data_IF_561078395387
#
_entry.id   IF_561078395387
#
_cell.length_a   1.000
_cell.length_b   1.000
_cell.length_c   1.000
_cell.angle_alpha   90.00
_cell.angle_beta   90.00
_cell.angle_gamma   90.00
#
_symmetry.space_group_name_H-M   'P 1'
#
loop_
_entity.id
_entity.type
_entity.pdbx_description
1 polymer ?
#
# COMPACT_ATOMS: atom_id res chain seq x y z
N UNK A 1 -47.00 -18.01 44.81
CA UNK A 1 -47.84 -19.33 44.15
C UNK A 1 -49.06 -19.26 43.78
N UNK A 2 -48.78 -18.79 42.41
CA UNK A 2 -48.01 -17.91 41.20
C UNK A 2 -48.94 -18.12 40.31
N UNK A 3 -48.92 -16.78 40.21
CA UNK A 3 -50.62 -16.14 39.04
C UNK A 3 -49.35 -16.30 37.61
N UNK A 4 -49.83 -16.86 36.81
CA UNK A 4 -49.54 -16.66 34.96
C UNK A 4 -51.17 -16.11 34.96
N UNK A 5 -51.16 -14.62 34.10
CA UNK A 5 -51.43 -15.29 32.40
C UNK A 5 -50.42 -14.26 31.58
N UNK A 6 -50.14 -14.61 30.34
CA UNK A 6 -50.25 -14.14 29.00
C UNK A 6 -49.72 -12.87 28.57
N UNK A 7 -48.96 -12.52 28.02
CA UNK A 7 -49.33 -11.40 27.14
C UNK A 7 -48.73 -11.50 26.41
N UNK A 8 -48.22 -11.07 25.14
CA UNK A 8 -48.49 -11.13 23.74
C UNK A 8 -47.64 -9.54 23.37
N UNK A 9 -46.33 -9.12 23.25
CA UNK A 9 -46.37 -7.89 22.67
C UNK A 9 -45.32 -8.04 21.03
N UNK A 10 -46.31 -7.62 20.38
CA UNK A 10 -45.18 -7.19 18.86
C UNK A 10 -44.85 -6.16 19.04
N UNK A 11 -43.74 -5.73 18.67
CA UNK A 11 -43.45 -4.23 17.74
C UNK A 11 -42.11 -3.94 17.08
N UNK A 12 -42.43 -3.86 15.61
CA UNK A 12 -41.83 -3.38 14.65
C UNK A 12 -40.61 -2.57 14.73
N UNK A 13 -39.32 -2.34 14.87
CA UNK A 13 -38.81 -1.07 14.33
C UNK A 13 -38.34 -1.52 13.22
N UNK A 14 -38.35 -1.01 11.99
CA UNK A 14 -37.79 -1.04 10.76
C UNK A 14 -36.83 0.48 10.91
N UNK A 15 -35.36 0.53 11.11
CA UNK A 15 -35.08 1.59 10.78
C UNK A 15 -34.22 1.80 9.41
N UNK A 16 -34.71 2.23 8.68
CA UNK A 16 -34.08 2.96 7.43
C UNK A 16 -33.67 4.34 7.85
N UNK A 17 -32.51 4.50 7.50
CA UNK A 17 -31.12 4.99 7.28
C UNK A 17 -31.63 6.07 5.85
N UNK A 18 -32.42 7.42 5.83
CA UNK A 18 -32.14 7.88 4.56
C UNK A 18 -30.49 8.65 3.97
N UNK A 19 -30.80 7.97 2.47
CA UNK A 19 -29.62 8.63 1.81
C UNK A 19 -29.62 10.26 1.77
N UNK A 20 -29.34 11.33 2.61
CA UNK A 20 -29.49 12.75 1.78
C UNK A 20 -28.40 12.89 0.65
N UNK A 21 -28.97 12.87 -0.38
CA UNK A 21 -29.07 13.56 -1.32
C UNK A 21 -29.19 14.94 -1.36
N UNK A 22 -28.60 16.19 -1.21
CA UNK A 22 -28.26 17.18 -1.85
C UNK A 22 -28.46 17.65 -3.23
N UNK A 23 -28.82 17.66 -4.19
CA UNK A 23 -28.46 18.74 -5.90
C UNK A 23 -28.97 19.77 -5.47
N UNK A 24 -28.25 21.00 -5.18
CA UNK A 24 -28.95 22.11 -5.11
C UNK A 24 -28.86 22.35 -6.66
N UNK A 25 -30.04 22.49 -7.59
CA UNK A 25 -30.37 22.97 -8.78
C UNK A 25 -30.35 24.93 -8.74
N UNK A 26 -28.71 25.35 -9.39
CA UNK A 26 -29.47 26.43 -9.35
C UNK A 26 -29.39 26.97 -11.37
N UNK A 27 -31.05 27.22 -11.46
CA UNK A 27 -31.58 27.41 -12.78
C UNK A 27 -30.79 28.73 -13.38
N UNK A 28 -29.98 28.97 -14.09
CA UNK A 28 -30.03 30.19 -14.94
C UNK A 28 -30.40 30.05 -16.16
N UNK A 29 -30.95 30.60 -16.98
CA UNK A 29 -31.71 30.31 -18.32
C UNK A 29 -30.30 31.19 -19.41
N UNK A 30 -29.51 30.33 -20.59
CA UNK A 30 -28.99 31.68 -21.54
C UNK A 30 -29.11 30.82 -22.60
N UNK A 31 -29.74 30.77 -23.40
CA UNK A 31 -30.11 30.92 -24.49
C UNK A 31 -28.93 30.98 -25.27
N UNK A 32 -28.23 30.14 -25.88
CA UNK A 32 -27.51 30.66 -27.55
C UNK A 32 -27.54 29.80 -28.26
N UNK A 33 -28.04 29.72 -29.50
CA UNK A 33 -27.93 29.38 -30.83
C UNK A 33 -26.56 28.81 -31.37
N UNK A 34 -27.01 27.40 -31.39
CA UNK A 34 -25.85 26.80 -32.41
C UNK A 34 -25.78 27.24 -33.90
N UNK A 35 -24.72 27.54 -34.16
CA UNK A 35 -23.83 28.69 -35.15
C UNK A 35 -22.72 27.32 -35.94
N UNK A 36 -23.30 26.69 -36.92
CA UNK A 36 -22.07 25.89 -37.84
C UNK A 36 -20.74 26.23 -38.08
N UNK A 37 -19.96 25.66 -38.43
CA UNK A 37 -18.41 25.83 -38.68
C UNK A 37 -18.95 25.96 -40.13
N UNK A 38 -18.04 26.73 -40.90
CA UNK A 38 -18.22 26.36 -42.25
C UNK A 38 -16.92 25.45 -42.83
N UNK A 39 -17.16 24.49 -43.63
CA UNK A 39 -16.57 23.91 -44.23
C UNK A 39 -15.36 24.56 -44.90
N UNK A 40 -13.64 24.59 -44.69
CA UNK A 40 -12.95 25.45 -45.73
C UNK A 40 -12.27 24.42 -46.14
N UNK A 41 -12.23 23.71 -47.40
CA UNK A 41 -11.72 23.07 -48.48
C UNK A 41 -10.33 24.00 -49.02
N UNK A 42 -9.29 23.55 -48.14
CA UNK A 42 -8.15 24.08 -49.53
C UNK A 42 -7.12 23.04 -49.70
N UNK A 43 -7.62 22.43 -50.83
CA UNK A 43 -6.46 22.26 -52.08
C UNK A 43 -5.35 22.93 -51.76
N UNK A 44 -4.09 21.71 -51.61
CA UNK A 44 -2.57 22.19 -51.99
C UNK A 44 -2.28 20.57 -52.86
N UNK A 45 -2.39 21.36 -54.25
CA UNK A 45 -1.02 20.21 -55.11
C UNK A 45 0.19 21.31 -55.39
N UNK A 46 1.09 20.38 -55.70
CA UNK A 46 2.37 20.30 -56.01
C UNK A 46 3.50 20.20 -55.28
N UNK A 47 3.90 19.56 -55.08
CA UNK A 47 5.31 19.11 -56.26
C UNK A 47 5.86 18.01 -55.86
N UNK A 48 6.45 17.04 -57.33
CA UNK A 48 7.12 15.77 -56.92
C UNK A 48 8.19 16.18 -57.55
N UNK A 49 9.69 14.90 -57.50
CA UNK A 49 11.11 14.69 -58.12
C UNK A 49 11.66 15.61 -57.69
N UNK A 50 13.32 14.78 -57.75
CA UNK A 50 13.38 13.77 -58.04
C UNK A 50 14.72 12.92 -57.20
N UNK A 51 14.39 11.63 -56.94
CA UNK A 51 15.49 10.53 -56.79
C UNK A 51 17.09 10.99 -56.73
N UNK A 52 17.95 10.93 -55.93
CA UNK A 52 19.26 10.84 -56.17
C UNK A 52 19.74 8.95 -55.23
N UNK A 53 20.25 8.38 -55.70
CA UNK A 53 20.61 6.81 -55.12
C UNK A 53 22.31 8.10 -55.29
N UNK A 54 22.59 7.19 -54.02
CA UNK A 54 24.28 6.46 -54.27
C UNK A 54 24.70 5.39 -53.92
N UNK A 55 24.91 4.17 -54.67
CA UNK A 55 25.18 2.87 -53.96
C UNK A 55 26.94 3.05 -53.37
N UNK A 56 27.14 1.31 -52.86
CA UNK A 56 28.12 1.05 -52.54
C UNK A 56 28.77 1.17 -51.22
N UNK A 57 29.21 0.29 -50.36
CA UNK A 57 30.02 -0.95 -50.38
C UNK A 57 29.70 -1.48 -48.70
N UNK A 58 29.66 -2.52 -48.93
CA UNK A 58 29.56 -3.77 -47.99
C UNK A 58 31.47 -3.77 -47.38
N UNK A 59 31.75 -4.17 -46.29
CA UNK A 59 32.75 -4.91 -45.87
C UNK A 59 32.66 -5.91 -45.12
N UNK A 60 32.97 -7.11 -45.67
CA UNK A 60 33.69 -7.92 -45.07
C UNK A 60 33.32 -8.32 -43.90
N UNK A 61 32.74 -9.64 -43.89
CA UNK A 61 32.33 -10.36 -42.52
C UNK A 61 33.80 -11.35 -41.85
N UNK A 62 34.40 -10.76 -41.49
CA UNK A 62 35.76 -11.29 -40.84
C UNK A 62 34.90 -12.43 -39.63
N UNK A 63 34.90 -13.91 -39.47
CA UNK A 63 35.33 -14.51 -39.19
C UNK A 63 35.69 -14.29 -37.35
N UNK A 64 35.10 -14.23 -36.09
CA UNK A 64 35.75 -14.28 -35.45
C UNK A 64 35.66 -15.76 -34.44
N UNK A 65 36.48 -16.92 -34.96
CA UNK A 65 36.67 -18.42 -34.19
C UNK A 65 36.79 -17.97 -32.96
N UNK A 66 35.61 -18.69 -32.83
CA UNK A 66 34.72 -18.70 -30.98
C UNK A 66 36.06 -19.49 -30.34
N UNK A 67 36.76 -19.47 -29.74
CA UNK A 67 37.33 -20.05 -28.31
C UNK A 67 36.40 -21.42 -27.69
N UNK A 68 37.37 -22.34 -27.99
CA UNK A 68 37.11 -23.51 -27.32
C UNK A 68 36.16 -23.94 -25.61
N UNK A 69 35.29 -24.58 -25.95
CA UNK A 69 34.23 -25.13 -24.56
C UNK A 69 35.94 -25.19 -23.12
N UNK A 70 36.07 -24.52 -22.55
CA UNK A 70 36.46 -25.07 -21.06
C UNK A 70 35.56 -25.70 -20.36
N UNK A 71 35.57 -27.12 -20.66
CA UNK A 71 35.13 -27.89 -19.14
C UNK A 71 34.25 -26.84 -17.77
N UNK A 72 33.07 -26.35 -17.75
CA UNK A 72 33.17 -26.28 -16.87
C UNK A 72 32.54 -27.41 -16.25
N UNK A 73 33.21 -27.72 -14.37
CA UNK A 73 33.09 -28.24 -13.37
C UNK A 73 32.02 -27.48 -13.16
N UNK A 74 30.52 -28.33 -13.27
CA UNK A 74 29.32 -28.02 -12.43
C UNK A 74 29.03 -28.85 -11.31
N UNK A 75 29.83 -28.14 -10.44
CA UNK A 75 29.89 -28.16 -9.12
C UNK A 75 28.35 -28.02 -9.12
N UNK A 76 27.52 -28.80 -8.99
CA UNK A 76 25.79 -28.33 -8.93
C UNK A 76 26.07 -28.58 -6.91
N UNK A 77 25.54 -27.33 -6.40
CA UNK A 77 25.58 -27.59 -5.01
C UNK A 77 24.74 -28.69 -4.83
N UNK A 78 24.61 -29.13 -4.01
CA UNK A 78 23.59 -30.34 -3.39
C UNK A 78 22.46 -29.80 -2.38
N UNK A 79 21.65 -29.40 -2.52
CA UNK A 79 20.42 -28.65 -2.13
C UNK A 79 20.30 -29.40 -0.94
N UNK A 80 20.73 -28.62 -0.16
CA UNK A 80 20.61 -29.11 1.52
C UNK A 80 19.51 -29.35 2.51
N UNK A 81 18.75 -30.52 1.82
CA UNK A 81 17.28 -31.16 1.98
C UNK A 81 17.18 -31.60 3.56
N UNK A 82 18.12 -32.02 4.07
CA UNK A 82 18.65 -32.93 5.49
C UNK A 82 18.60 -32.21 7.10
N UNK A 83 17.85 -30.48 6.90
CA UNK A 83 17.81 -29.90 8.22
C UNK A 83 16.60 -30.40 8.06
N UNK A 84 16.62 -31.16 9.18
CA UNK A 84 14.79 -31.18 10.01
C UNK A 84 14.76 -30.05 11.04
N UNK A 85 13.84 -29.49 10.52
CA UNK A 85 12.85 -28.62 10.77
C UNK A 85 12.62 -28.69 12.32
N UNK A 86 13.49 -28.91 13.47
CA UNK A 86 12.81 -28.94 14.30
C UNK A 86 11.33 -27.60 14.93
N UNK A 87 10.73 -27.78 16.15
CA UNK A 87 10.51 -27.34 16.92
C UNK A 87 10.82 -25.73 17.33
N UNK A 88 11.93 -26.04 17.98
CA UNK A 88 12.87 -24.95 18.52
C UNK A 88 12.99 -23.59 16.80
N UNK A 89 13.82 -24.31 15.94
CA UNK A 89 13.98 -23.69 14.43
C UNK A 89 12.61 -22.91 14.13
N UNK A 90 11.47 -23.24 14.51
CA UNK A 90 10.20 -22.58 14.37
C UNK A 90 10.04 -21.66 14.83
N UNK A 91 10.22 -21.99 16.83
CA UNK A 91 10.36 -20.85 17.90
C UNK A 91 11.11 -19.92 17.29
N UNK A 92 12.11 -20.12 17.31
CA UNK A 92 13.18 -19.04 16.90
C UNK A 92 12.93 -17.91 16.02
N UNK A 93 12.24 -18.65 14.71
CA UNK A 93 11.71 -17.57 13.57
C UNK A 93 10.71 -16.91 13.89
N UNK A 94 9.84 -17.45 14.84
CA UNK A 94 8.91 -16.58 15.28
C UNK A 94 8.71 -15.34 16.67
N UNK A 95 9.95 -15.55 17.73
CA UNK A 95 11.07 -15.01 17.92
C UNK A 95 11.42 -13.75 17.45
N UNK A 96 11.86 -14.07 16.62
CA UNK A 96 12.94 -12.95 15.64
C UNK A 96 11.51 -11.97 15.06
N UNK A 97 10.92 -13.22 14.11
CA UNK A 97 10.44 -12.13 13.72
C UNK A 97 9.02 -11.07 13.63
N UNK A 98 8.17 -11.99 15.17
CA UNK A 98 7.56 -11.07 16.78
C UNK A 98 8.35 -9.60 16.83
N UNK A 99 9.37 -10.30 17.16
CA UNK A 99 10.25 -8.78 17.74
C UNK A 99 10.57 -7.80 16.66
N UNK A 100 10.79 -8.47 15.43
CA UNK A 100 11.10 -7.46 14.44
C UNK A 100 10.17 -6.76 14.28
N UNK A 101 8.69 -7.00 13.76
CA UNK A 101 7.43 -6.10 14.19
C UNK A 101 7.28 -5.41 14.75
N UNK A 102 7.31 -6.06 15.88
CA UNK A 102 7.09 -4.61 17.41
C UNK A 102 8.14 -3.70 17.47
N UNK A 103 9.12 -3.89 16.85
CA UNK A 103 10.62 -2.96 17.18
C UNK A 103 10.34 -2.33 15.70
N UNK A 104 9.87 -2.40 14.88
CA UNK A 104 9.59 -1.33 14.02
C UNK A 104 8.44 -0.88 13.59
N UNK A 105 7.42 -1.35 13.68
CA UNK A 105 5.98 -0.82 13.71
C UNK A 105 5.69 -0.07 14.71
N UNK A 106 6.17 -0.67 16.24
CA UNK A 106 4.74 -0.40 17.28
C UNK A 106 6.17 0.20 18.35
N UNK A 107 7.13 0.39 18.06
CA UNK A 107 8.74 0.95 19.16
C UNK A 107 9.00 0.34 19.82
N UNK A 108 8.95 -1.05 20.23
CA UNK A 108 9.30 -2.13 21.43
C UNK A 108 10.20 -2.22 21.39
N UNK A 109 10.97 -1.74 22.25
CA UNK A 109 12.37 -2.15 23.22
C UNK A 109 12.67 -3.40 23.65
N UNK A 110 13.69 -3.87 23.41
CA UNK A 110 13.50 -5.38 24.49
C UNK A 110 14.67 -5.00 25.47
N UNK A 111 13.91 -5.73 26.93
CA UNK A 111 14.28 -4.95 27.96
C UNK A 111 16.29 -5.71 28.13
N UNK A 112 16.84 -5.13 28.69
CA UNK A 112 18.34 -5.52 29.09
C UNK A 112 18.52 -5.26 30.62
N UNK A 113 18.98 -6.75 31.46
CA UNK A 113 19.14 -7.63 30.37
C UNK A 113 17.40 -8.57 30.19
N UNK A 114 18.14 -9.49 29.48
CA UNK A 114 16.60 -10.12 28.92
C UNK A 114 15.92 -10.81 30.68
N UNK A 115 14.38 -11.00 30.17
CA UNK A 115 14.12 -10.99 31.21
C UNK A 115 13.75 -13.14 31.57
N UNK A 116 14.46 -12.95 32.93
CA UNK A 116 15.09 -14.35 33.30
C UNK A 116 13.53 -14.75 34.41
N UNK A 117 12.55 -14.51 34.61
CA UNK A 117 11.34 -14.73 35.37
C UNK A 117 10.18 -13.68 34.62
N UNK A 118 8.66 -14.20 34.53
CA UNK A 118 7.85 -13.55 34.06
C UNK A 118 6.34 -14.19 35.13
N UNK A 119 6.05 -13.53 35.87
CA UNK A 119 5.16 -14.09 37.19
C UNK A 119 3.93 -13.65 36.51
N UNK A 120 3.35 -13.23 35.56
CA UNK A 120 2.09 -12.59 35.40
C UNK A 120 1.41 -13.33 33.95
N UNK A 121 0.41 -13.35 34.32
CA UNK A 121 -0.84 -14.56 33.63
C UNK A 121 -1.11 -13.52 32.35
N UNK A 122 -0.96 -14.06 31.22
CA UNK A 122 -1.65 -13.69 30.06
C UNK A 122 -2.71 -14.78 29.47
N UNK A 123 -3.88 -13.55 29.60
CA UNK A 123 -5.28 -14.64 29.03
C UNK A 123 -4.86 -15.70 27.47
N UNK A 124 -5.76 -16.14 27.39
CA UNK A 124 -5.48 -16.93 26.22
C UNK A 124 -6.07 -16.38 24.77
N UNK A 125 -6.97 -14.81 25.37
CA UNK A 125 -7.73 -14.25 24.63
C UNK A 125 -6.34 -13.20 23.98
N UNK A 126 -5.29 -12.77 25.28
CA UNK A 126 -4.53 -11.67 24.34
C UNK A 126 -3.42 -12.11 23.64
N UNK A 127 -3.23 -13.83 23.64
CA UNK A 127 -2.26 -14.30 22.22
C UNK A 127 -3.32 -14.22 21.18
N UNK A 128 -4.51 -14.28 21.08
CA UNK A 128 -5.28 -13.86 20.01
C UNK A 128 -5.06 -12.21 19.28
N UNK A 129 -5.32 -11.53 20.26
CA UNK A 129 -4.91 -10.43 20.03
C UNK A 129 -3.31 -10.23 19.64
N UNK A 130 -2.29 -10.66 19.75
CA UNK A 130 -1.10 -10.35 19.11
C UNK A 130 -1.21 -10.93 17.87
N UNK A 131 -1.75 -12.39 17.81
CA UNK A 131 -1.57 -12.79 16.10
C UNK A 131 -2.62 -11.71 15.56
N UNK A 132 -3.55 -11.18 15.59
CA UNK A 132 -4.33 -10.29 15.40
C UNK A 132 -3.97 -9.08 14.90
N UNK A 133 -3.13 -8.24 15.45
CA UNK A 133 -2.71 -6.93 15.98
C UNK A 133 -1.25 -7.47 14.99
N UNK A 134 -0.04 -8.37 14.89
CA UNK A 134 0.75 -8.79 14.08
C UNK A 134 0.58 -9.19 12.86
N UNK A 135 -0.54 -9.60 12.37
CA UNK A 135 -1.51 -10.36 11.06
C UNK A 135 -0.80 -11.78 11.39
N UNK A 136 0.28 -12.52 12.07
CA UNK A 136 0.53 -13.54 12.13
C UNK A 136 -0.53 -14.41 12.27
N UNK A 137 -1.58 -15.09 11.44
CA UNK A 137 -2.54 -15.81 11.79
C UNK A 137 -2.40 -17.02 12.00
N UNK A 138 -0.43 -17.85 11.95
CA UNK A 138 -0.62 -19.02 12.38
C UNK A 138 0.27 -19.19 13.64
N UNK A 139 0.09 -17.57 14.42
CA UNK A 139 0.70 -17.75 15.76
C UNK A 139 -0.62 -18.39 16.63
N UNK A 140 0.02 -19.77 17.14
CA UNK A 140 -1.29 -20.02 17.95
C UNK A 140 -0.88 -19.86 19.43
N UNK A 141 -1.47 -19.97 20.17
CA UNK A 141 -1.28 -19.55 22.01
C UNK A 141 -0.69 -20.16 22.47
N UNK A 142 -0.37 -21.30 21.66
CA UNK A 142 0.21 -22.38 22.54
C UNK A 142 2.12 -22.71 21.97
N UNK A 143 1.89 -21.27 21.12
CA UNK A 143 3.70 -21.04 20.80
C UNK A 143 4.31 -21.29 21.86
N UNK A 144 6.00 -21.70 21.74
CA UNK A 144 6.66 -21.64 22.85
C UNK A 144 7.39 -20.72 23.04
N UNK A 145 7.43 -19.69 22.02
CA UNK A 145 8.33 -18.69 22.50
C UNK A 145 7.02 -17.52 23.14
N UNK A 146 5.73 -17.14 22.86
CA UNK A 146 4.59 -16.79 23.63
C UNK A 146 4.91 -17.26 25.38
N UNK A 147 5.38 -18.53 25.35
CA UNK A 147 5.07 -18.70 26.90
C UNK A 147 6.59 -18.25 27.18
N UNK A 148 7.10 -17.85 26.77
CA UNK A 148 8.56 -17.19 27.06
C UNK A 148 8.60 -16.25 28.07
N UNK A 149 9.10 -15.65 29.16
CA UNK A 149 9.30 -14.33 29.80
C UNK A 149 8.97 -13.32 28.95
N UNK A 150 10.03 -13.41 27.81
CA UNK A 150 9.54 -12.25 26.61
C UNK A 150 8.49 -12.51 25.73
N UNK A 151 7.99 -13.19 25.54
CA UNK A 151 6.99 -13.38 24.65
C UNK A 151 5.51 -13.16 25.48
N UNK A 152 5.71 -13.15 26.87
CA UNK A 152 4.72 -12.59 27.27
C UNK A 152 4.84 -11.05 28.08
N UNK A 153 5.77 -10.31 27.96
CA UNK A 153 6.54 -8.81 27.60
C UNK A 153 5.65 -8.48 26.06
N UNK A 154 6.27 -8.50 25.62
CA UNK A 154 5.99 -8.19 24.09
C UNK A 154 3.98 -8.54 23.94
N UNK A 155 3.33 -9.77 24.37
CA UNK A 155 1.81 -9.85 24.59
C UNK A 155 1.28 -8.53 25.23
N UNK A 156 1.85 -8.07 26.76
CA UNK A 156 1.34 -7.39 27.44
C UNK A 156 1.37 -5.79 26.32
N UNK A 157 2.46 -5.58 26.19
CA UNK A 157 2.94 -4.18 25.33
C UNK A 157 1.94 -4.64 23.38
N UNK A 158 1.80 -4.89 23.25
CA UNK A 158 0.46 -6.05 22.63
C UNK A 158 -0.60 -4.94 22.68
N UNK A 159 -0.96 -5.65 23.87
CA UNK A 159 -2.78 -5.09 24.92
C UNK A 159 -2.76 -3.83 25.35
N UNK A 160 -1.79 -3.55 25.38
CA UNK A 160 -1.46 -1.95 25.33
C UNK A 160 -2.28 -1.02 24.49
N UNK A 161 -1.72 -1.38 23.21
CA UNK A 161 -2.76 -1.00 21.92
C UNK A 161 -3.98 -1.47 21.94
N UNK A 162 -3.98 -2.62 21.88
CA UNK A 162 -5.65 -3.40 21.55
C UNK A 162 -6.33 -3.05 22.35
N UNK A 163 -6.22 -3.26 23.66
CA UNK A 163 -7.13 -2.89 25.49
C UNK A 163 -8.77 -2.28 24.99
N UNK A 164 -9.72 -2.75 25.75
CA UNK A 164 -10.98 -1.91 25.23
C UNK A 164 -11.16 -0.85 26.64
N UNK A 165 -10.55 -1.69 27.78
CA UNK A 165 -10.85 -0.72 29.34
C UNK A 165 -9.54 0.75 29.56
N UNK A 166 -9.80 1.61 28.23
CA UNK A 166 -8.87 2.86 28.34
C UNK A 166 -7.54 2.22 27.73
N UNK A 167 -7.07 3.09 26.97
CA UNK A 167 -5.20 3.18 26.47
C UNK A 167 -4.59 3.37 27.93
N UNK A 168 -3.86 2.27 28.14
CA UNK A 168 -2.65 2.16 29.08
C UNK A 168 -1.37 2.36 28.32
N UNK A 169 -0.80 3.67 28.18
CA UNK A 169 0.43 3.53 27.53
C UNK A 169 1.61 2.35 27.89
N UNK A 170 2.31 1.85 26.65
CA UNK A 170 3.50 1.30 26.97
C UNK A 170 4.42 1.44 28.32
N UNK A 171 4.86 0.17 28.96
CA UNK A 171 6.12 0.51 29.87
C UNK A 171 6.86 2.03 29.16
N UNK A 172 7.58 3.22 30.07
CA UNK A 172 8.88 3.71 29.18
C UNK A 172 9.87 2.86 28.71
N UNK A 173 10.16 2.14 29.89
CA UNK A 173 11.05 1.00 29.63
C UNK A 173 11.34 0.04 28.32
N UNK A 174 10.25 -0.19 27.84
CA UNK A 174 9.81 -1.09 26.98
C UNK A 174 9.51 -0.32 25.15
N UNK A 175 9.32 1.30 25.33
CA UNK A 175 9.02 1.91 24.19
C UNK A 175 9.64 2.87 23.89
N UNK A 176 10.30 2.96 22.55
CA UNK A 176 11.07 3.85 21.85
C UNK A 176 10.33 5.72 21.77
N UNK A 177 8.90 6.00 22.23
CA UNK A 177 8.09 7.14 22.01
C UNK A 177 8.88 7.78 23.98
N UNK A 178 8.91 6.79 24.40
CA UNK A 178 9.64 7.66 25.68
C UNK A 178 10.49 8.22 25.68
N UNK A 179 10.91 9.36 26.33
CA UNK A 179 11.77 10.58 26.64
C UNK A 179 12.96 9.44 27.33
N UNK A 180 12.80 8.97 27.74
CA UNK A 180 13.58 8.20 28.88
C UNK A 180 14.22 6.65 28.54
N UNK A 181 13.61 6.25 27.70
CA UNK A 181 14.27 5.32 27.05
C UNK A 181 15.83 5.40 26.27
N UNK A 182 16.18 4.02 26.46
CA UNK A 182 18.01 4.13 25.82
C UNK A 182 17.72 3.99 24.28
N UNK A 183 16.72 3.69 23.85
CA UNK A 183 16.93 3.67 22.72
C UNK A 183 15.40 4.49 21.71
N UNK A 184 15.59 5.59 22.94
CA UNK A 184 14.51 6.81 22.20
C UNK A 184 14.80 7.11 21.19
N UNK A 185 13.42 7.18 19.74
CA UNK A 185 13.59 8.53 18.23
C UNK A 185 13.30 9.35 18.75
N UNK A 186 13.41 10.25 19.68
CA UNK A 186 13.73 11.50 19.61
C UNK A 186 14.54 12.48 18.86
N UNK A 187 15.87 11.47 19.10
CA UNK A 187 17.14 11.69 18.86
C UNK A 187 17.30 11.63 17.05
N UNK A 188 17.05 10.83 16.68
CA UNK A 188 17.04 10.11 15.00
C UNK A 188 16.62 11.32 14.20
N UNK A 189 17.92 11.70 13.13
CA UNK A 189 17.85 12.80 11.98
C UNK A 189 16.76 12.73 11.72
N UNK A 190 16.46 11.41 10.83
CA UNK A 190 14.62 11.04 10.21
C UNK A 190 14.07 12.00 10.85
N UNK A 191 13.55 11.74 12.19
CA UNK A 191 12.84 12.39 13.05
C UNK A 191 12.80 13.97 12.92
N UNK A 192 13.58 14.68 12.76
CA UNK A 192 14.19 16.13 13.14
C UNK A 192 13.88 16.54 11.10
N UNK A 193 13.87 15.94 10.19
CA UNK A 193 13.82 16.18 9.15
C UNK A 193 12.04 16.30 8.84
N UNK A 194 11.23 15.74 9.28
CA UNK A 194 9.71 15.53 9.15
C UNK A 194 9.37 16.87 9.10
N UNK A 195 8.36 17.10 8.20
CA UNK A 195 7.42 18.30 7.66
C UNK A 195 6.32 17.61 7.50
N UNK A 196 5.13 18.68 8.01
CA UNK A 196 3.23 18.25 7.69
C UNK A 196 3.08 19.10 6.72
N UNK A 197 2.35 18.60 6.17
CA UNK A 197 2.02 19.42 4.91
C UNK A 197 0.47 18.65 4.48
N UNK A 198 -0.68 19.67 5.07
CA UNK A 198 -1.98 19.63 4.75
C UNK A 198 -2.68 19.89 3.30
N UNK A 199 -3.27 19.83 2.55
CA UNK A 199 -4.29 19.65 1.41
C UNK A 199 -5.65 19.69 1.84
N UNK A 200 -6.77 19.92 0.98
CA UNK A 200 -7.71 19.46 1.11
C UNK A 200 -8.47 17.88 0.79
N UNK A 201 -7.47 17.34 0.43
CA UNK A 201 -7.36 16.20 -0.19
C UNK A 201 -6.86 15.32 1.08
N UNK A 202 -6.01 15.46 1.52
CA UNK A 202 -4.77 14.76 2.47
C UNK A 202 -3.86 15.73 3.29
N UNK A 203 -3.59 14.77 4.79
CA UNK A 203 -2.20 14.95 5.25
C UNK A 203 -0.96 14.03 5.06
N UNK A 204 -0.03 14.71 5.09
CA UNK A 204 1.06 13.92 4.77
C UNK A 204 2.54 14.45 5.49
N UNK A 205 3.02 13.29 5.54
CA UNK A 205 4.43 13.83 6.75
C UNK A 205 5.91 13.67 5.45
N UNK A 206 6.28 14.68 4.73
CA UNK A 206 6.95 14.64 3.89
C UNK A 206 8.82 14.57 4.83
N UNK A 207 9.41 13.84 4.36
CA UNK A 207 11.07 14.33 4.88
C UNK A 207 12.15 15.07 3.64
N UNK A 208 12.29 15.93 4.28
CA UNK A 208 12.76 17.25 3.81
C UNK A 208 14.06 17.24 4.37
N UNK A 209 15.42 16.49 3.77
CA UNK A 209 16.75 15.91 4.18
C UNK A 209 17.35 17.39 3.77
N UNK A 210 16.91 18.41 3.27
CA UNK A 210 17.70 19.88 3.12
C UNK A 210 18.86 19.93 2.79
N UNK A 211 19.03 19.24 1.92
CA UNK A 211 20.37 19.05 0.53
C UNK A 211 21.47 18.14 0.95
N UNK A 212 20.86 17.16 1.66
CA UNK A 212 21.25 15.95 2.01
C UNK A 212 20.68 14.81 1.05
N UNK A 213 20.08 14.93 0.29
CA UNK A 213 19.49 14.32 -0.22
C UNK A 213 19.97 13.70 -1.56
N UNK A 214 19.81 12.79 -1.65
CA UNK A 214 20.58 11.53 -3.10
C UNK A 214 19.49 11.39 -3.65
N UNK A 215 18.45 11.65 -3.88
CA UNK A 215 17.05 11.27 -4.81
C UNK A 215 16.79 12.81 -5.19
N UNK A 216 16.21 13.32 -6.46
CA UNK A 216 15.38 14.35 -6.83
C UNK A 216 14.10 14.85 -6.46
N UNK A 217 13.36 13.32 -5.62
CA UNK A 217 11.96 13.35 -5.03
C UNK A 217 12.21 13.19 -3.38
N UNK A 218 11.50 13.66 -2.92
CA UNK A 218 11.15 13.40 -1.55
C UNK A 218 9.97 12.55 -0.57
N UNK A 219 10.68 11.61 0.07
CA UNK A 219 9.84 10.85 0.47
C UNK A 219 8.65 11.17 1.42
N UNK A 220 7.21 10.90 1.38
CA UNK A 220 6.47 11.58 1.93
C UNK A 220 5.32 10.04 2.28
N UNK A 221 4.64 10.24 3.39
CA UNK A 221 3.88 8.89 4.15
C UNK A 221 2.48 9.54 4.71
N UNK A 222 1.49 8.64 4.93
CA UNK A 222 0.19 9.20 5.36
C UNK A 222 0.08 9.59 6.72
N UNK A 223 0.37 8.63 7.44
CA UNK A 223 0.23 7.89 8.91
C UNK A 223 1.51 8.73 9.70
N UNK A 224 1.74 9.33 10.88
CA UNK A 224 2.70 9.55 11.71
C UNK A 224 2.90 8.19 12.11
N UNK A 225 2.52 6.95 12.51
CA UNK A 225 3.11 5.68 12.62
C UNK A 225 4.04 5.60 11.20
N UNK A 226 3.59 5.40 9.84
CA UNK A 226 4.40 5.18 9.07
C UNK A 226 5.74 5.76 9.07
N UNK A 227 5.30 7.38 9.15
CA UNK A 227 6.98 8.23 9.52
C UNK A 227 7.67 7.54 10.64
N UNK A 228 7.10 7.47 11.44
CA UNK A 228 8.07 6.75 13.09
C UNK A 228 8.79 5.66 12.35
N UNK A 229 8.10 4.62 11.42
CA UNK A 229 8.49 3.51 11.09
C UNK A 229 9.51 3.49 10.17
N UNK A 230 10.06 5.17 9.70
CA UNK A 230 11.01 4.98 8.87
C UNK A 230 12.08 5.76 9.50
N UNK A 231 11.60 6.67 10.49
CA UNK A 231 12.49 7.09 11.58
C UNK A 231 13.15 5.58 12.32
N UNK A 232 12.81 4.58 12.32
CA UNK A 232 13.56 3.27 13.12
C UNK A 232 14.10 2.58 12.34
N UNK A 233 14.03 2.56 11.17
CA UNK A 233 15.08 2.22 9.95
C UNK A 233 16.48 2.58 10.15
N UNK A 234 17.52 1.43 9.67
CA UNK A 234 18.68 2.13 10.10
C UNK A 234 19.64 3.16 9.14
N UNK A 235 20.10 4.14 10.20
CA UNK A 235 20.38 5.79 9.77
C UNK A 235 20.89 6.00 8.61
N UNK A 236 21.83 4.66 8.36
CA UNK A 236 22.83 4.94 7.15
C UNK A 236 22.13 4.23 5.86
N UNK A 237 20.60 3.95 5.97
CA UNK A 237 20.25 3.56 4.90
C UNK A 237 19.79 4.68 3.77
N UNK A 238 19.77 4.76 2.75
CA UNK A 238 19.28 6.03 1.97
C UNK A 238 18.08 5.83 1.79
N UNK A 239 17.83 7.27 0.83
CA UNK A 239 16.37 6.64 0.80
C UNK A 239 15.73 5.72 -0.29
N UNK A 240 16.22 5.46 -1.05
CA UNK A 240 16.01 4.34 -2.30
C UNK A 240 15.88 2.57 -1.61
N UNK A 241 16.50 2.57 -0.11
CA UNK A 241 16.73 1.64 0.37
C UNK A 241 15.47 1.69 1.80
N UNK A 242 15.09 3.32 1.88
CA UNK A 242 14.24 3.43 2.59
C UNK A 242 12.77 3.14 2.04
N UNK A 243 12.58 3.16 1.20
CA UNK A 243 11.31 3.36 -0.12
C UNK A 243 11.12 1.70 -0.73
N UNK A 244 12.34 0.67 -0.58
CA UNK A 244 12.19 -0.44 -0.66
C UNK A 244 11.80 -1.65 0.53
N UNK A 245 12.16 -0.63 1.70
CA UNK A 245 11.79 -1.42 3.18
C UNK A 245 10.56 -0.85 3.28
N UNK A 246 9.43 0.31 2.67
CA UNK A 246 8.11 0.63 2.72
C UNK A 246 7.47 -0.19 1.56
N UNK A 247 8.02 -0.46 0.45
CA UNK A 247 7.17 -1.39 -0.18
C UNK A 247 7.34 -2.94 0.31
N UNK A 248 8.26 -3.27 0.88
CA UNK A 248 8.51 -4.98 1.71
C UNK A 248 7.18 -5.33 2.71
N UNK A 249 7.07 -3.75 3.38
CA UNK A 249 6.08 -3.86 4.37
C UNK A 249 4.81 -3.51 4.02
N UNK A 250 4.79 -2.91 2.88
CA UNK A 250 3.27 -2.86 1.88
C UNK A 250 2.75 -1.63 2.73
N UNK A 251 3.61 -0.21 3.28
CA UNK A 251 3.41 0.85 3.63
C UNK A 251 2.88 1.67 2.60
N UNK A 252 1.76 2.44 2.60
CA UNK A 252 2.02 3.56 1.43
C UNK A 252 2.40 5.04 1.17
N UNK A 253 3.10 5.63 0.50
CA UNK A 253 3.54 6.15 0.72
C UNK A 253 3.66 7.11 -0.75
N UNK A 254 4.60 8.32 -1.01
CA UNK A 254 5.21 8.62 -2.38
C UNK A 254 6.49 9.42 -2.27
N UNK A 255 6.60 9.72 -3.89
CA UNK A 255 8.22 10.36 -4.01
C UNK A 255 7.96 11.42 -4.61
N UNK A 256 7.49 12.08 -3.89
CA UNK A 256 6.57 13.78 -4.23
C UNK A 256 8.27 14.31 -4.99
N UNK A 257 8.18 14.76 -6.19
CA UNK A 257 8.88 15.56 -6.80
C UNK A 257 8.33 17.16 -7.23
N UNK A 258 9.03 18.50 -7.19
CA UNK A 258 8.62 19.78 -7.58
C UNK A 258 8.12 19.68 -8.84
N UNK A 259 6.97 20.12 -9.23
CA UNK A 259 6.63 19.91 -10.86
C UNK A 259 7.32 20.56 -11.58
N UNK A 260 7.87 21.72 -11.52
CA UNK A 260 8.61 22.61 -12.09
C UNK A 260 10.21 21.90 -12.79
N UNK A 261 10.52 20.57 -12.08
CA UNK A 261 11.91 20.13 -12.44
C UNK A 261 11.69 18.63 -13.37
N UNK A 262 10.60 18.51 -13.50
CA UNK A 262 10.41 17.38 -14.21
C UNK A 262 9.71 17.71 -15.56
N UNK A 263 10.38 16.60 -16.48
CA UNK A 263 9.97 16.73 -18.10
C UNK A 263 8.80 16.42 -18.24
N UNK A 264 7.89 16.93 -19.38
CA UNK A 264 6.94 15.70 -20.21
C UNK A 264 7.21 14.46 -20.36
N UNK A 265 6.26 13.62 -19.27
CA UNK A 265 6.25 11.98 -19.55
C UNK A 265 6.05 11.66 -21.36
N UNK A 266 5.92 10.30 -21.54
CA UNK A 266 5.71 10.25 -22.76
C UNK A 266 3.92 9.93 -22.76
N UNK A 267 3.47 10.06 -24.02
CA UNK A 267 1.77 9.41 -24.00
C UNK A 267 2.15 8.42 -24.27
N UNK A 268 1.35 7.22 -22.24
CA UNK A 268 1.09 5.89 -22.78
C UNK A 268 -0.03 5.91 -23.75
N UNK A 269 -0.29 5.17 -24.60
CA UNK A 269 -1.50 4.76 -25.02
C UNK A 269 -2.11 3.35 -24.57
N UNK A 270 -3.42 3.57 -23.75
CA UNK A 270 -3.92 3.00 -23.67
C UNK A 270 -5.32 2.58 -24.56
N UNK A 271 -5.88 1.44 -24.43
CA UNK A 271 -7.25 1.30 -25.41
C UNK A 271 -8.36 2.01 -24.75
N UNK A 272 -9.12 2.50 -25.16
CA UNK A 272 -10.40 3.10 -24.64
C UNK A 272 -11.43 2.05 -24.13
N UNK A 273 -11.63 2.32 -23.14
CA UNK A 273 -12.28 0.76 -21.88
C UNK A 273 -11.54 0.05 -21.67
N UNK A 274 -10.72 0.04 -20.69
CA UNK A 274 -10.23 -0.94 -19.50
C UNK A 274 -11.28 -2.04 -19.07
N UNK A 275 -12.22 -1.61 -18.82
CA UNK A 275 -12.84 -2.52 -18.11
C UNK A 275 -14.10 -3.43 -18.54
N UNK A 276 -14.29 -4.33 -18.61
CA UNK A 276 -14.65 -5.46 -19.34
C UNK A 276 -16.07 -5.67 -19.16
N UNK A 277 -17.28 -5.64 -20.12
CA UNK A 277 -18.23 -6.11 -20.27
C UNK A 277 -18.89 -7.43 -20.34
N UNK A 278 -19.86 -7.96 -19.93
CA UNK A 278 -20.43 -9.29 -19.67
C UNK A 278 -21.97 -8.90 -19.91
N UNK A 279 -22.67 -9.66 -20.68
CA UNK A 279 -24.05 -10.37 -20.15
C UNK A 279 -24.21 -10.75 -18.99
N UNK A 280 -25.84 -10.92 -18.56
CA UNK A 280 -26.46 -11.04 -17.49
C UNK A 280 -26.12 -12.55 -16.50
N UNK A 281 -26.10 -13.33 -18.47
CA UNK A 281 -25.92 -14.60 -18.53
C UNK A 281 -24.62 -15.42 -18.38
N UNK A 282 -23.96 -14.31 -18.40
CA UNK A 282 -22.20 -14.92 -18.79
C UNK A 282 -21.56 -15.65 -17.59
N UNK A 283 -21.56 -16.95 -17.98
CA UNK A 283 -20.82 -17.75 -17.01
C UNK A 283 -19.11 -17.21 -16.80
N UNK A 284 -18.51 -17.00 -16.01
CA UNK A 284 -17.09 -16.68 -15.89
C UNK A 284 -16.29 -18.37 -15.74
N UNK A 285 -15.51 -18.37 -16.27
CA UNK A 285 -14.79 -19.26 -16.67
C UNK A 285 -12.92 -18.55 -16.48
N UNK A 286 -12.03 -19.68 -17.09
CA UNK A 286 -10.79 -19.79 -16.94
C UNK A 286 -10.32 -18.62 -18.24
N UNK A 287 -11.07 -18.87 -18.94
CA UNK A 287 -10.62 -17.34 -20.59
C UNK A 287 -10.87 -15.92 -19.55
N UNK A 288 -11.76 -15.80 -18.78
CA UNK A 288 -11.79 -14.76 -17.90
C UNK A 288 -10.71 -14.26 -17.21
N UNK A 289 -10.10 -14.95 -16.55
CA UNK A 289 -8.82 -14.93 -15.69
C UNK A 289 -7.63 -14.89 -16.36
N UNK A 290 -7.76 -15.60 -17.38
CA UNK A 290 -6.18 -15.28 -18.38
C UNK A 290 -7.20 -14.14 -19.36
N UNK A 291 -7.99 -13.28 -19.76
CA UNK A 291 -8.20 -11.71 -19.45
C UNK A 291 -7.99 -11.15 -19.08
N UNK A 292 -8.28 -11.42 -17.70
CA UNK A 292 -7.81 -10.23 -16.49
C UNK A 292 -6.28 -10.44 -16.30
N UNK A 293 -5.28 -11.30 -16.54
CA UNK A 293 -3.82 -11.25 -16.58
C UNK A 293 -3.70 -10.23 -17.48
N UNK A 294 -4.09 -10.85 -18.82
CA UNK A 294 -3.55 -9.77 -19.83
C UNK A 294 -3.89 -8.26 -19.53
N UNK A 295 -4.80 -8.02 -18.76
CA UNK A 295 -5.20 -6.65 -18.03
C UNK A 295 -4.23 -5.91 -17.77
N UNK A 296 -3.83 -6.73 -16.23
CA UNK A 296 -3.23 -6.51 -15.28
C UNK A 296 -1.60 -6.33 -16.22
N UNK A 297 -1.43 -7.32 -17.05
CA UNK A 297 -0.23 -6.83 -17.74
C UNK A 297 0.15 -6.12 -18.85
N UNK A 298 -0.76 -5.19 -18.80
CA UNK A 298 -1.39 -3.80 -20.01
C UNK A 298 -1.32 -2.82 -18.88
N UNK A 299 -1.85 -2.73 -18.21
CA UNK A 299 -1.80 -1.57 -16.99
C UNK A 299 -0.20 -1.31 -16.20
N UNK A 300 0.23 -2.50 -16.29
CA UNK A 300 1.66 -2.83 -15.11
C UNK A 300 2.90 -2.38 -16.13
N UNK A 301 2.53 -2.52 -17.38
CA UNK A 301 3.57 -1.95 -19.01
C UNK A 301 3.86 -0.59 -18.68
N UNK A 302 2.96 0.17 -17.95
CA UNK A 302 2.42 1.81 -18.45
C UNK A 302 3.92 2.31 -17.29
N UNK A 303 4.30 3.73 -17.92
CA UNK A 303 5.70 4.34 -17.12
C UNK A 303 4.98 4.40 -15.43
N UNK A 304 3.35 5.22 -15.52
CA UNK A 304 3.27 5.53 -14.00
C UNK A 304 2.61 4.24 -13.15
N UNK A 305 2.61 2.69 -14.01
CA UNK A 305 2.05 1.78 -13.35
C UNK A 305 3.22 1.24 -11.81
N UNK A 306 4.27 1.85 -11.76
CA UNK A 306 5.15 2.56 -10.22
C UNK A 306 4.32 2.58 -9.09
N UNK A 307 3.35 3.34 -9.41
CA UNK A 307 2.14 4.28 -9.02
C UNK A 307 1.33 2.86 -7.78
N UNK A 308 1.54 1.44 -8.38
CA UNK A 308 0.72 0.31 -7.75
C UNK A 308 1.51 0.33 -6.30
N UNK A 309 2.36 0.50 -6.34
CA UNK A 309 3.90 -0.22 -5.44
C UNK A 309 3.73 0.94 -4.51
N UNK A 310 3.34 1.90 -4.74
CA UNK A 310 3.60 3.43 -3.73
C UNK A 310 2.55 3.14 -2.64
N UNK A 311 1.12 2.75 -3.04
CA UNK A 311 -0.59 2.47 -2.86
C UNK A 311 -0.41 1.47 -1.26
N UNK A 312 0.47 0.71 -1.58
CA UNK A 312 0.07 -0.04 -0.36
C UNK A 312 -1.21 -1.03 -1.19
N UNK A 313 -1.51 -2.38 0.58
CA UNK A 313 -2.57 -2.58 0.49
C UNK A 313 -3.26 -4.05 -0.80
N UNK A 314 -3.96 -3.79 -1.20
CA UNK A 314 -4.10 -4.94 -2.35
C UNK A 314 -3.37 -4.73 -4.11
N UNK A 315 -3.33 -3.54 -4.25
CA UNK A 315 -2.99 -3.00 -5.50
C UNK A 315 -1.32 -3.15 -5.41
N UNK A 316 -0.71 -2.62 -4.43
CA UNK A 316 0.31 -2.97 -4.30
C UNK A 316 1.10 -4.61 -4.43
N UNK A 317 0.36 -5.77 -3.69
CA UNK A 317 0.26 -6.84 -4.19
C UNK A 317 0.64 -7.60 -5.44
N UNK A 318 -0.32 -6.90 -5.95
CA UNK A 318 -0.44 -7.10 -7.90
C UNK A 318 1.13 -6.37 -8.19
N UNK A 319 1.20 -5.35 -7.89
CA UNK A 319 2.42 -5.01 -8.51
C UNK A 319 3.91 -5.47 -7.98
N UNK A 320 3.75 -6.16 -6.91
CA UNK A 320 4.76 -7.24 -6.48
C UNK A 320 4.96 -8.39 -7.74
N UNK A 321 4.20 -8.63 -8.51
CA UNK A 321 4.17 -10.06 -9.33
C UNK A 321 4.32 -9.32 -10.80
N UNK A 322 4.64 -8.15 -11.00
CA UNK A 322 4.62 -7.60 -12.32
C UNK A 322 6.55 -6.96 -12.40
N UNK A 323 6.42 -6.21 -11.44
CA UNK A 323 7.85 -5.08 -11.28
C UNK A 323 8.83 -5.85 -10.05
N UNK A 324 9.79 -5.25 -10.34
CA UNK A 324 10.92 -4.74 -9.05
C UNK A 324 10.66 -3.97 -7.96
N UNK A 325 10.96 -4.06 -7.09
CA UNK A 325 10.29 -3.26 -5.62
C UNK A 325 11.40 -1.86 -5.99
N UNK A 326 12.60 -2.06 -6.42
CA UNK A 326 13.09 -0.77 -6.87
C UNK A 326 12.67 0.30 -8.02
N UNK A 327 11.53 0.09 -8.21
CA UNK A 327 10.90 0.59 -9.71
C UNK A 327 10.07 1.63 -8.43
N UNK A 328 9.80 1.46 -7.53
CA UNK A 328 9.07 2.41 -6.52
C UNK A 328 9.83 3.61 -6.47
N UNK A 329 11.70 3.25 -6.02
CA UNK A 329 12.47 4.19 -5.97
C UNK A 329 12.98 5.13 -6.58
N UNK A 330 12.42 4.79 -8.17
CA UNK A 330 12.54 5.56 -9.37
C UNK A 330 12.36 7.19 -8.93
N UNK A 331 11.02 7.19 -8.68
CA UNK A 331 10.59 9.12 -8.49
C UNK A 331 9.20 9.29 -9.64
N UNK A 332 8.72 10.03 -9.81
CA UNK A 332 7.91 9.98 -10.91
C UNK A 332 8.56 10.53 -12.01
N UNK A 333 7.77 9.40 -13.22
CA UNK A 333 8.33 9.39 -14.57
C UNK A 333 8.48 10.68 -15.25
N UNK A 334 7.44 11.50 -15.10
CA UNK A 334 7.69 13.21 -15.85
C UNK A 334 5.88 13.89 -16.03
N UNK A 335 5.87 14.71 -16.39
CA UNK A 335 4.30 15.36 -16.30
C UNK A 335 3.59 14.85 -17.58
N UNK A 336 2.16 14.17 -16.91
CA UNK A 336 1.76 13.38 -18.00
C UNK A 336 0.57 14.52 -18.34
N UNK A 337 0.17 14.11 -19.48
CA UNK A 337 -1.13 15.34 -20.41
C UNK A 337 -1.99 15.37 -19.87
N UNK A 338 -2.27 13.70 -19.20
CA UNK A 338 -3.82 13.93 -18.32
C UNK A 338 -3.59 14.16 -16.91
N UNK A 339 -4.23 15.28 -16.33
CA UNK A 339 -3.66 15.35 -14.60
C UNK A 339 -4.41 14.27 -13.87
N UNK A 340 -5.20 12.98 -14.61
CA UNK A 340 -5.61 12.03 -13.89
C UNK A 340 -4.74 10.73 -13.48
N UNK A 341 -3.79 11.35 -14.26
CA UNK A 341 -2.27 10.17 -14.56
C UNK A 341 -1.52 10.73 -13.18
N UNK A 342 -1.69 11.96 -12.03
CA UNK A 342 -0.81 12.45 -11.43
C UNK A 342 -1.55 12.86 -10.26
N UNK A 343 -0.90 12.25 -9.22
CA UNK A 343 -0.68 12.89 -7.51
C UNK A 343 -0.44 14.38 -7.68
N UNK A 344 -1.36 15.01 -6.92
CA UNK A 344 -0.52 16.56 -6.89
C UNK A 344 -0.80 16.75 -5.69
N UNK A 345 -0.03 18.03 -5.10
CA UNK A 345 -0.51 18.69 -3.98
C UNK A 345 0.48 19.68 -3.73
N UNK A 346 -0.06 20.77 -3.16
CA UNK A 346 0.45 22.04 -3.11
C UNK A 346 0.89 22.25 -1.70
N UNK A 347 2.43 22.98 -1.22
CA UNK A 347 2.52 23.05 0.30
C UNK A 347 2.06 24.36 0.21
N UNK A 348 2.51 24.99 1.64
CA UNK A 348 1.70 26.63 2.48
C UNK A 348 2.76 27.42 1.34
N UNK A 349 3.78 27.44 1.17
CA UNK A 349 4.90 28.14 0.32
C UNK A 349 4.25 28.24 -1.40
N UNK A 350 3.40 27.21 -1.66
CA UNK A 350 2.93 27.69 -2.90
C UNK A 350 3.73 26.56 -3.81
N UNK A 351 4.58 25.86 -3.04
CA UNK A 351 5.14 24.81 -4.57
C UNK A 351 4.31 23.49 -4.49
N UNK A 352 4.73 23.23 -5.53
CA UNK A 352 3.49 22.51 -6.37
C UNK A 352 4.69 21.25 -6.36
N UNK A 353 4.24 19.67 -5.49
CA UNK A 353 4.31 18.44 -5.46
C UNK A 353 3.67 17.48 -6.95
N UNK A 354 4.41 16.82 -7.26
CA UNK A 354 3.89 15.73 -7.98
C UNK A 354 4.34 14.25 -7.77
N UNK A 355 3.34 13.23 -8.35
CA UNK A 355 4.04 11.86 -8.10
C UNK A 355 2.81 11.42 -9.37
N UNK A 356 3.37 9.95 -10.27
CA UNK A 356 2.92 8.94 -10.25
C UNK A 356 1.14 8.61 -10.37
N UNK A 357 0.38 8.22 -10.72
CA UNK A 357 -0.85 7.96 -9.99
C UNK A 357 -2.00 6.89 -11.13
N UNK A 358 -2.47 6.12 -10.71
CA UNK A 358 -3.45 5.38 -11.55
C UNK A 358 -4.50 5.65 -11.68
N UNK A 359 -5.40 5.61 -12.37
CA UNK A 359 -7.01 6.04 -12.77
C UNK A 359 -7.90 5.41 -12.09
N UNK A 360 -8.94 5.44 -11.85
CA UNK A 360 -9.85 4.53 -10.92
C UNK A 360 -9.93 3.60 -12.02
N UNK A 361 -10.09 3.23 -13.46
CA UNK A 361 -10.45 2.09 -14.21
C UNK A 361 -9.23 1.39 -14.00
N UNK A 362 -8.27 1.87 -14.24
CA UNK A 362 -6.80 1.22 -14.01
C UNK A 362 -6.92 0.37 -12.32
N UNK A 363 -6.99 1.21 -10.92
CA UNK A 363 -7.51 0.58 -10.01
C UNK A 363 -8.73 -0.84 -10.25
N UNK A 364 -9.81 -0.24 -11.10
CA UNK A 364 -10.82 -1.42 -11.20
C UNK A 364 -10.16 -2.27 -11.88
N UNK A 365 -8.62 -2.40 -12.87
CA UNK A 365 -8.85 -3.39 -13.63
C UNK A 365 -8.08 -4.28 -12.94
N UNK A 366 -7.21 -3.85 -11.79
CA UNK A 366 -6.04 -4.65 -10.98
C UNK A 366 -7.17 -5.05 -9.82
N UNK A 367 -8.26 -4.75 -9.53
CA UNK A 367 -9.00 -5.45 -8.54
C UNK A 367 -10.28 -6.37 -9.05
N UNK A 368 -9.43 -6.91 -10.76
CA UNK A 368 -10.44 -7.57 -11.35
C UNK A 368 -12.05 -7.21 -11.52
N UNK A 369 -11.93 -5.92 -11.60
CA UNK A 369 -13.81 -5.61 -11.86
C UNK A 369 -14.32 -5.70 -13.41
N UNK A 370 -15.57 -6.22 -13.38
CA UNK A 370 -16.11 -6.46 -14.62
C UNK A 370 -17.33 -5.61 -14.51
N UNK A 371 -17.88 -4.97 -15.34
CA UNK A 371 -19.25 -4.47 -15.72
C UNK A 371 -20.60 -5.81 -15.89
N UNK A 372 -21.20 -6.14 -15.32
CA UNK A 372 -22.60 -6.80 -15.83
C UNK A 372 -23.49 -6.11 -16.13
N UNK A 373 -24.44 -6.24 -16.99
CA UNK A 373 -25.84 -5.84 -17.13
C UNK A 373 -26.59 -7.53 -16.31
N UNK A 374 -27.76 -6.72 -15.62
CA UNK A 374 -28.61 -7.55 -14.49
C UNK A 374 -29.50 -7.93 -15.34
N UNK A 375 -30.02 -7.28 -16.87
CA UNK A 375 -31.10 -7.76 -17.29
C UNK A 375 -32.48 -7.06 -17.04
N UNK A 376 -32.30 -6.15 -15.94
CA UNK A 376 -33.30 -5.39 -15.38
C UNK A 376 -33.28 -3.83 -15.69
N UNK A 377 -34.00 -3.30 -16.34
CA UNK A 377 -33.86 -1.83 -16.90
C UNK A 377 -33.05 -1.15 -17.12
N UNK A 378 -31.41 -1.82 -17.85
CA UNK A 378 -30.36 -1.08 -17.90
C UNK A 378 -29.28 -0.77 -16.61
N UNK A 379 -29.81 -1.81 -15.78
CA UNK A 379 -29.18 -1.70 -14.46
C UNK A 379 -27.97 -2.27 -14.84
N UNK A 380 -26.99 -1.71 -14.35
CA UNK A 380 -25.14 -2.73 -14.38
C UNK A 380 -24.84 -2.93 -12.56
N UNK A 381 -24.61 -4.61 -12.94
CA UNK A 381 -23.72 -4.62 -11.29
C UNK A 381 -22.04 -4.65 -11.56
N UNK A 382 -21.58 -4.55 -10.76
CA UNK A 382 -20.31 -4.82 -10.52
C UNK A 382 -19.70 -6.16 -10.16
N UNK A 383 -19.01 -6.92 -10.84
CA UNK A 383 -18.48 -8.40 -9.98
C UNK A 383 -17.26 -8.13 -10.65
N UNK A 384 -16.17 -8.65 -9.17
CA UNK A 384 -14.96 -8.61 -8.87
C UNK A 384 -14.46 -9.88 -8.44
N UNK A 385 -13.31 -10.34 -9.05
CA UNK A 385 -12.59 -12.02 -8.27
C UNK A 385 -11.83 -11.31 -6.84
N UNK A 386 -11.89 -10.17 -6.62
CA UNK A 386 -11.43 -9.47 -5.64
C UNK A 386 -12.04 -8.60 -4.93
N UNK A 387 -11.97 -8.26 -4.14
CA UNK A 387 -12.60 -6.78 -3.38
C UNK A 387 -11.93 -5.66 -3.70
N UNK A 388 -13.16 -4.53 -3.71
CA UNK A 388 -12.66 -3.30 -4.69
C UNK A 388 -11.71 -2.73 -3.67
N UNK A 389 -11.24 -1.71 -4.67
CA UNK A 389 -10.01 -0.65 -3.58
C UNK A 389 -10.52 -0.30 -2.85
N UNK A 390 -11.55 0.44 -2.46
CA UNK A 390 -12.35 0.66 -1.35
C UNK A 390 -12.98 -0.19 -0.19
N UNK A 391 -12.68 -1.21 -0.52
CA UNK A 391 -13.01 -2.44 0.95
C UNK A 391 -12.32 -2.24 1.37
N UNK A 392 -10.65 -2.70 0.46
CA UNK A 392 -9.21 -2.70 1.11
C UNK A 392 -8.94 -1.91 2.21
N UNK A 393 -8.93 -0.81 1.82
CA UNK A 393 -8.85 0.58 2.39
C UNK A 393 -9.34 0.38 3.51
N UNK A 394 -8.05 0.75 4.64
CA UNK A 394 -8.62 0.77 6.25
C UNK A 394 -9.11 -0.09 6.90
N UNK A 395 -9.38 -1.04 6.16
CA UNK A 395 -9.62 -2.97 6.77
C UNK A 395 -8.41 -3.14 7.38
N UNK A 396 -7.95 -3.71 8.10
CA UNK A 396 -6.27 -3.67 9.18
C UNK A 396 -5.74 -5.08 8.55
N UNK A 397 -6.21 -5.68 7.20
CA UNK A 397 -5.30 -6.17 5.92
C UNK A 397 -4.65 -5.74 5.61
N UNK A 398 -4.63 -4.03 5.11
CA UNK A 398 -3.83 -3.23 4.42
C UNK A 398 -2.17 -3.55 4.92
N UNK A 399 -2.13 -3.80 6.15
CA UNK A 399 -0.53 -4.08 6.22
C UNK A 399 -0.11 -5.53 6.68
N UNK A 400 0.87 -5.62 6.11
CA UNK A 400 1.73 -7.29 6.01
C UNK A 400 1.69 -8.34 4.68
N UNK A 401 2.06 -9.61 4.74
CA UNK A 401 2.58 -10.55 3.94
C UNK A 401 1.34 -11.43 3.56
N UNK A 402 0.24 -10.94 3.69
CA UNK A 402 -0.52 -11.83 3.57
C UNK A 402 -0.70 -12.62 1.72
N UNK A 403 -1.11 -13.76 1.91
CA UNK A 403 -1.38 -14.11 0.16
C UNK A 403 -2.99 -13.09 0.41
N UNK A 404 -2.90 -12.88 -1.41
CA UNK A 404 -4.46 -12.06 -1.54
C UNK A 404 -5.65 -13.37 -1.00
N UNK A 405 -6.80 -12.39 -0.77
CA UNK A 405 -7.82 -13.21 -0.18
C UNK A 405 -8.85 -13.27 -1.67
N UNK A 406 -9.91 -14.24 -1.92
CA UNK A 406 -10.89 -14.09 -1.84
C UNK A 406 -12.14 -13.29 -1.72
N UNK A 407 -13.23 -12.09 -2.04
CA UNK A 407 -13.84 -11.42 -1.13
C UNK A 407 -14.48 -12.39 -0.15
N UNK A 408 -15.03 -13.61 -0.21
CA UNK A 408 -15.55 -14.55 0.99
C UNK A 408 -14.53 -14.82 2.24
N UNK A 409 -13.00 -15.25 1.90
CA UNK A 409 -12.10 -15.19 2.86
C UNK A 409 -11.91 -13.83 3.56
N UNK A 410 -11.71 -12.84 2.47
CA UNK A 410 -11.82 -11.36 3.52
C UNK A 410 -12.89 -10.93 4.31
N UNK A 411 -14.34 -11.29 3.84
CA UNK A 411 -15.40 -10.89 4.90
C UNK A 411 -14.95 -11.24 5.88
N UNK A 412 -14.85 -12.87 6.01
CA UNK A 412 -14.75 -13.75 7.03
C UNK A 412 -13.63 -13.22 8.25
N UNK A 413 -12.65 -12.75 7.29
CA UNK A 413 -11.44 -12.40 8.11
C UNK A 413 -11.55 -10.68 8.42
N UNK A 414 -12.17 -9.85 8.00
CA UNK A 414 -12.15 -8.69 8.59
C UNK A 414 -12.64 -8.66 9.99
N UNK A 415 -13.77 -9.17 10.17
CA UNK A 415 -14.50 -9.66 11.48
C UNK A 415 -13.88 -10.00 12.45
N UNK A 416 -12.27 -10.29 12.43
CA UNK A 416 -11.85 -10.97 13.70
C UNK A 416 -10.72 -10.09 13.71
N UNK A 417 -10.19 -8.78 12.92
CA UNK A 417 -9.38 -7.92 13.15
C UNK A 417 -9.63 -6.68 13.94
N UNK A 418 -10.28 -6.61 15.30
CA UNK A 418 -11.07 -5.53 15.74
C UNK A 418 -9.89 -5.14 17.01
N UNK A 419 -8.77 -6.40 17.52
CA UNK A 419 -7.63 -5.49 18.13
C UNK A 419 -6.90 -5.07 17.42
N UNK A 420 -6.25 -5.47 16.41
CA UNK A 420 -5.71 -5.25 15.28
C UNK A 420 -5.95 -3.31 14.67
N UNK A 421 -7.23 -3.36 14.35
CA UNK A 421 -7.54 -1.53 14.43
C UNK A 421 -7.18 -1.24 15.45
N UNK A 422 -7.91 -1.33 16.68
CA UNK A 422 -8.14 -0.95 17.85
C UNK A 422 -6.33 -0.38 18.01
N UNK A 423 -5.27 -1.10 17.67
CA UNK A 423 -3.96 -0.78 17.85
C UNK A 423 -3.47 -0.05 16.97
N UNK A 424 -3.53 0.29 15.78
CA UNK A 424 -3.52 0.57 14.93
C UNK A 424 -3.57 2.44 15.08
N UNK A 425 -4.96 2.00 15.42
CA UNK A 425 -5.67 3.56 15.91
C UNK A 425 -5.21 4.74 16.92
N UNK A 426 -4.45 3.88 17.84
CA UNK A 426 -3.90 3.81 19.11
C UNK A 426 -2.51 4.14 19.08
N UNK A 427 -1.94 3.43 18.32
CA UNK A 427 -0.71 3.68 17.60
C UNK A 427 -0.10 5.13 16.95
N UNK A 428 -1.76 5.40 16.10
CA UNK A 428 -1.55 6.59 15.30
C UNK A 428 -1.47 7.71 15.92
N UNK A 429 -2.71 7.60 17.13
CA UNK A 429 -2.51 8.59 18.28
C UNK A 429 -1.48 8.97 18.79
N UNK A 430 -0.82 8.01 19.75
CA UNK A 430 0.28 8.29 19.99
C UNK A 430 1.55 8.96 19.36
N UNK A 431 1.64 8.08 18.05
CA UNK A 431 2.69 8.94 16.99
C UNK A 431 2.62 9.93 16.38
N UNK A 432 1.35 10.46 16.54
CA UNK A 432 1.00 11.86 16.09
C UNK A 432 1.33 12.73 17.47
N UNK A 433 0.92 12.60 18.71
CA UNK A 433 1.16 13.10 19.66
C UNK A 433 2.79 13.17 19.99
N UNK A 434 3.63 12.48 19.56
CA UNK A 434 4.70 12.43 19.66
C UNK A 434 5.72 13.23 18.97
N UNK A 435 5.07 13.19 17.49
CA UNK A 435 5.92 14.40 16.28
C UNK A 435 5.51 15.02 16.60
N UNK A 436 4.62 15.80 17.29
CA UNK A 436 3.68 17.56 17.16
C UNK A 436 4.71 17.62 18.04
N UNK A 437 4.91 16.93 19.51
CA UNK A 437 5.91 17.61 20.83
C UNK A 437 7.03 18.40 20.28
N UNK A 438 8.22 17.16 19.34
CA UNK A 438 9.24 17.31 19.04
C UNK A 438 9.40 18.12 17.66
N UNK A 439 8.63 17.44 16.62
CA UNK A 439 8.62 18.25 15.23
C UNK A 439 8.30 20.44 15.57
N UNK A 440 7.33 19.71 16.57
CA UNK A 440 6.88 21.21 16.99
C UNK A 440 5.59 21.54 16.04
N UNK A 441 4.52 22.19 16.45
CA UNK A 441 3.30 22.87 15.78
C UNK A 441 4.00 23.88 14.34
N UNK A 442 4.51 23.21 13.26
CA UNK A 442 4.59 23.59 12.31
C UNK A 442 3.45 24.73 11.35
#
# INVERSE_FOLDING_TARGET
MDHQPEDSFIEEEQMSVPLSSQLSTATASTTITPQAPPSNSASFAGDRAPVATPSSMAPESIEAECPTAAKENKTSLKLFNHIQRGADFVSEQVHYHVLELLSSHFGFVAPIPPPTTSSDFVAANDYKAVSAVLGLPNLAHDNLFLKTPLGKICTRFVCSFAGQSGSIKPSPELWDLAVDNWRTIKFSKRLSSIRSVKNDKCFLFIFDLAGMATVPWSLAVYSASAALFVCRLDETMHEEEVVVELVNNGIPFWTLQQKDTLKPASVDRIAPSLIPWRLHDHMFDSTDWEFYRKQCWAVMSLQRARAALLHGGFVWRIGLDYMDRREAARGPWGIHMDLSHMFSMRDTGGIKYVDDELTQDEYDVLCSIYRSYTGFKGQVAQLSWFPSLSMFEGCGLDSGQNLPLSVTKWRDKVHSYADARRANKQLEKWSKEFIEDHVGHL
#
